data_IF_616440268688
#
_entry.id   IF_616440268688
#
_cell.length_a   1.000
_cell.length_b   1.000
_cell.length_c   1.000
_cell.angle_alpha   90.00
_cell.angle_beta   90.00
_cell.angle_gamma   90.00
#
_symmetry.space_group_name_H-M   'P 1'
#
loop_
_entity.id
_entity.type
_entity.pdbx_description
1 polymer ?
#
# COMPACT_ATOMS: atom_id res chain seq x y z
N UNK A 1 -8.91 13.80 10.12
CA UNK A 1 -9.17 13.39 11.29
C UNK A 1 -8.19 12.53 11.95
N UNK A 2 -7.86 11.53 12.90
CA UNK A 2 -6.83 11.01 13.41
C UNK A 2 -6.78 9.66 13.66
N UNK A 3 -5.82 9.26 12.18
CA UNK A 3 -5.09 8.16 11.76
C UNK A 3 -3.90 7.63 13.18
N UNK A 4 -3.82 6.11 13.57
CA UNK A 4 -3.15 5.84 14.41
C UNK A 4 -2.84 4.35 13.84
N UNK A 5 -2.60 4.19 12.60
CA UNK A 5 -2.16 3.18 11.38
C UNK A 5 -2.14 3.81 10.12
N UNK A 6 -0.21 3.56 9.58
CA UNK A 6 0.16 3.36 8.49
C UNK A 6 0.13 2.69 6.89
N UNK A 7 -0.30 2.80 5.76
CA UNK A 7 -0.11 1.78 4.86
C UNK A 7 0.71 2.74 3.78
N UNK A 8 1.84 2.11 3.53
CA UNK A 8 2.72 3.26 2.71
C UNK A 8 3.02 1.74 1.71
N UNK A 9 2.94 2.55 0.22
CA UNK A 9 2.65 1.36 -1.12
C UNK A 9 3.67 2.00 -2.07
N UNK A 10 4.67 1.22 -3.27
CA UNK A 10 5.14 1.86 -3.94
C UNK A 10 4.22 2.69 -5.14
N UNK A 11 3.11 1.61 -5.47
CA UNK A 11 2.18 2.58 -7.00
C UNK A 11 0.40 2.66 -6.60
N UNK A 12 0.32 3.06 -6.85
CA UNK A 12 -1.26 3.55 -6.65
C UNK A 12 -2.48 2.84 -7.33
N UNK A 13 -2.82 1.48 -6.23
CA UNK A 13 -3.45 0.50 -6.68
C UNK A 13 -3.21 -0.55 -6.08
N UNK A 14 -1.51 -0.74 -5.39
CA UNK A 14 -0.94 -1.55 -4.81
C UNK A 14 -1.74 -1.07 -3.03
N UNK A 15 -1.86 -0.55 -2.48
CA UNK A 15 -2.59 -0.25 -1.47
C UNK A 15 -4.22 -1.33 -1.06
N UNK A 16 -4.64 -1.38 -2.84
CA UNK A 16 -5.99 -2.16 -2.67
C UNK A 16 -6.21 -3.40 -3.20
N UNK A 17 -4.67 -3.76 -4.24
CA UNK A 17 -4.42 -5.28 -4.35
C UNK A 17 -3.96 -5.99 -3.06
N UNK A 18 -3.12 -5.25 -2.05
CA UNK A 18 -2.52 -5.75 -1.44
C UNK A 18 -2.58 -5.66 0.17
N UNK A 19 -3.57 -5.13 0.41
CA UNK A 19 -4.11 -4.39 1.52
C UNK A 19 -5.43 -4.15 1.73
N UNK A 20 -6.39 -4.26 0.87
CA UNK A 20 -7.75 -3.83 0.05
C UNK A 20 -8.62 -4.15 1.64
N UNK A 21 -8.23 -5.21 2.29
CA UNK A 21 -9.30 -6.04 3.19
C UNK A 21 -9.08 -4.78 4.46
N UNK A 22 -7.57 -4.77 4.63
CA UNK A 22 -7.15 -3.91 5.62
C UNK A 22 -8.04 -2.26 5.68
N UNK A 23 -8.17 -1.86 4.59
CA UNK A 23 -8.75 -0.58 4.20
C UNK A 23 -10.59 -0.52 4.34
N UNK A 24 -10.69 -2.02 4.50
CA UNK A 24 -12.56 -1.89 4.11
C UNK A 24 -12.77 -2.72 5.60
N UNK A 25 -11.95 -3.60 6.22
CA UNK A 25 -12.70 -3.38 7.81
C UNK A 25 -12.11 -2.31 8.85
N UNK A 26 -10.65 -1.95 9.09
CA UNK A 26 -10.26 -0.73 9.60
C UNK A 26 -10.50 0.43 9.05
N UNK A 27 -10.93 0.98 10.55
CA UNK A 27 -10.22 2.98 10.14
C UNK A 27 -9.37 3.42 10.78
N UNK A 28 -8.71 4.36 10.71
CA UNK A 28 -7.57 4.95 12.04
C UNK A 28 -6.65 4.99 10.18
N UNK A 29 -6.59 4.82 9.06
CA UNK A 29 -5.54 4.69 8.11
C UNK A 29 -4.99 5.87 7.78
N UNK A 30 -3.94 6.47 7.40
CA UNK A 30 -3.04 7.32 6.64
C UNK A 30 -2.36 6.36 5.62
N UNK A 31 -2.67 6.57 4.45
CA UNK A 31 -2.36 5.86 2.88
C UNK A 31 -1.41 6.49 2.23
N UNK A 32 0.30 6.10 2.34
CA UNK A 32 1.07 6.76 1.45
C UNK A 32 1.73 6.24 0.55
N UNK A 33 0.88 6.89 -1.04
CA UNK A 33 1.77 6.30 -2.60
C UNK A 33 2.98 7.13 -2.49
N UNK A 34 3.89 6.66 -2.97
CA UNK A 34 5.04 7.44 -2.74
C UNK A 34 5.68 7.40 -4.21
N UNK A 35 4.47 7.23 -5.63
CA UNK A 35 4.72 7.48 -6.92
C UNK A 35 3.24 8.04 -7.41
N UNK A 36 3.76 8.27 -9.00
CA UNK A 36 2.84 9.20 -9.59
C UNK A 36 1.54 10.26 -8.79
N UNK A 37 2.47 10.96 -8.34
CA UNK A 37 1.40 11.78 -7.69
C UNK A 37 1.25 13.12 -9.21
N UNK A 38 1.99 12.87 -10.13
CA UNK A 38 1.45 14.06 -11.11
C UNK A 38 0.86 13.42 -12.03
N UNK A 39 0.60 12.36 -12.57
CA UNK A 39 -0.46 11.54 -12.88
C UNK A 39 -1.62 11.50 -13.02
N UNK A 40 -2.31 12.65 -13.30
CA UNK A 40 -3.52 12.91 -13.31
C UNK A 40 -5.05 11.89 -13.26
N UNK A 41 -4.42 10.92 -14.23
CA UNK A 41 -5.63 9.97 -14.03
C UNK A 41 -5.39 8.88 -12.65
N UNK A 42 -4.09 8.54 -13.39
CA UNK A 42 -4.21 7.52 -11.59
C UNK A 42 -4.05 8.36 -10.42
N UNK A 43 -3.66 9.17 -10.29
CA UNK A 43 -4.18 10.32 -8.84
C UNK A 43 -5.36 10.50 -8.87
N UNK A 44 -6.19 10.21 -9.73
CA UNK A 44 -7.90 10.39 -9.28
C UNK A 44 -8.49 9.11 -9.08
N UNK A 45 -7.59 7.80 -9.56
CA UNK A 45 -8.34 6.75 -9.11
C UNK A 45 -7.90 6.45 -7.66
N UNK A 46 -7.04 6.42 -7.46
CA UNK A 46 -6.43 6.44 -5.74
C UNK A 46 -7.32 7.10 -4.92
N UNK A 47 -7.27 8.72 -5.10
CA UNK A 47 -7.93 9.21 -4.30
C UNK A 47 -9.56 8.87 -3.80
N UNK A 48 -10.15 8.19 -5.30
CA UNK A 48 -11.84 7.52 -5.08
C UNK A 48 -11.57 7.00 -4.28
N UNK A 49 -10.79 5.80 -4.27
CA UNK A 49 -10.31 4.65 -3.85
C UNK A 49 -10.35 4.65 -2.21
N UNK A 50 -9.55 6.24 -1.86
CA UNK A 50 -9.44 6.72 -0.09
C UNK A 50 -10.45 7.14 0.27
N UNK A 51 -11.20 8.14 -0.37
CA UNK A 51 -12.37 8.65 -0.03
C UNK A 51 -13.66 7.61 -0.11
N UNK A 52 -13.65 6.69 -0.21
CA UNK A 52 -14.80 5.68 -0.45
C UNK A 52 -14.10 4.32 1.02
N UNK A 53 -12.60 4.32 1.44
CA UNK A 53 -12.75 3.50 2.50
C UNK A 53 -12.65 4.34 3.69
N UNK A 54 -12.78 6.06 3.47
CA UNK A 54 -12.67 6.78 4.50
C UNK A 54 -11.33 6.76 4.94
N UNK A 55 -10.25 6.48 4.33
CA UNK A 55 -9.06 6.86 4.58
C UNK A 55 -8.26 8.34 4.72
N UNK A 56 -7.63 8.50 5.45
CA UNK A 56 -6.01 9.84 5.20
C UNK A 56 -5.16 9.44 3.80
N UNK A 57 -5.00 10.24 3.21
CA UNK A 57 -4.12 10.09 2.15
C UNK A 57 -3.16 10.99 1.50
N UNK A 58 -1.33 10.67 1.71
CA UNK A 58 -0.72 11.42 0.33
C UNK A 58 -0.15 10.32 -0.53
N UNK A 59 0.15 11.20 -1.64
CA UNK A 59 0.49 10.28 -3.31
C UNK A 59 1.51 11.61 -3.33
N UNK A 60 3.02 11.12 -3.35
CA UNK A 60 3.88 11.84 -3.71
C UNK A 60 4.31 11.54 -5.01
N UNK A 61 5.67 12.15 -5.35
CA UNK A 61 5.65 12.18 -7.06
C UNK A 61 7.28 11.47 -7.43
N UNK A 62 7.61 10.28 -6.75
CA UNK A 62 8.67 10.18 -6.89
C UNK A 62 8.67 9.06 -8.27
N UNK A 63 9.48 8.89 -9.21
CA UNK A 63 9.70 8.28 -10.33
C UNK A 63 9.34 6.89 -9.90
N UNK A 64 8.25 6.61 -11.24
CA UNK A 64 7.70 5.11 -10.90
C UNK A 64 8.52 4.15 -12.55
N UNK A 65 9.13 3.36 -12.09
CA UNK A 65 10.22 2.26 -12.87
C UNK A 65 10.12 0.57 -12.41
N UNK A 66 9.66 0.30 -13.25
CA UNK A 66 9.76 -1.28 -12.89
C UNK A 66 10.94 -2.63 -12.51
N UNK A 67 12.26 -1.54 -13.07
CA UNK A 67 13.35 -1.95 -12.64
C UNK A 67 14.31 -0.61 -12.28
N UNK A 68 13.32 -0.23 -11.43
CA UNK A 68 14.07 1.50 -11.13
C UNK A 68 14.97 1.43 -9.60
N UNK A 69 15.16 2.25 -9.18
CA UNK A 69 14.96 2.76 -7.85
C UNK A 69 15.25 4.01 -7.40
N UNK A 70 14.11 3.91 -5.92
CA UNK A 70 13.91 5.05 -5.49
C UNK A 70 15.27 5.89 -4.91
N UNK A 71 15.24 7.23 -5.02
CA UNK A 71 16.23 7.95 -4.09
C UNK A 71 16.60 7.49 -2.84
N UNK A 72 16.93 6.88 -2.35
CA UNK A 72 16.71 5.89 -0.59
C UNK A 72 17.11 7.59 -0.01
N UNK A 73 18.18 8.26 -0.21
CA UNK A 73 18.04 9.20 0.80
C UNK A 73 16.96 9.72 1.10
N UNK A 74 16.82 10.74 -0.06
CA UNK A 74 15.43 11.23 -0.21
C UNK A 74 14.19 10.64 0.64
N UNK A 75 13.58 9.64 0.17
CA UNK A 75 12.98 8.93 0.41
C UNK A 75 12.95 8.10 1.76
N UNK A 76 13.81 7.90 2.19
CA UNK A 76 14.24 7.81 4.10
C UNK A 76 13.74 8.88 4.76
N UNK A 77 14.48 10.21 4.11
CA UNK A 77 13.58 11.25 5.42
C UNK A 77 12.61 11.71 5.30
N UNK A 78 11.60 11.50 3.86
CA UNK A 78 10.46 11.83 3.65
C UNK A 78 9.29 10.57 4.93
N UNK A 79 9.98 9.47 4.51
CA UNK A 79 9.25 8.33 5.62
C UNK A 79 9.24 8.47 6.80
N UNK A 80 10.89 8.88 7.35
CA UNK A 80 11.09 9.61 8.77
C UNK A 80 9.88 10.42 9.12
N UNK A 81 9.57 11.78 8.17
CA UNK A 81 8.83 12.74 8.71
C UNK A 81 7.48 12.12 8.90
N UNK A 82 7.35 11.42 8.21
CA UNK A 82 5.97 10.28 8.23
C UNK A 82 5.73 9.25 9.71
N UNK A 83 6.34 8.85 9.55
CA UNK A 83 6.32 8.27 10.69
C UNK A 83 6.75 8.71 11.85
N UNK A 84 7.21 10.06 12.03
CA UNK A 84 7.25 10.81 13.15
C UNK A 84 6.37 11.62 13.58
N UNK A 85 5.29 11.83 13.13
CA UNK A 85 4.29 12.36 12.66
C UNK A 85 3.16 12.28 13.68
N UNK A 86 2.70 10.97 14.12
CA UNK A 86 1.97 10.54 14.83
C UNK A 86 2.44 9.54 15.60
N UNK A 87 2.05 8.81 16.89
CA UNK A 87 2.05 7.53 17.38
C UNK A 87 1.32 6.40 16.27
N UNK A 88 1.80 5.58 15.62
CA UNK A 88 1.75 4.40 14.84
C UNK A 88 1.05 3.54 15.62
N UNK A 89 0.25 2.35 15.71
CA UNK A 89 0.15 1.32 16.27
C UNK A 89 0.28 0.04 15.52
N UNK A 90 0.39 0.57 14.17
CA UNK A 90 0.56 -0.61 12.63
C UNK A 90 0.72 -0.01 11.56
N UNK A 91 2.35 -0.44 11.68
CA UNK A 91 2.79 -0.01 10.01
C UNK A 91 2.36 -1.08 8.90
N UNK A 92 1.98 -0.71 7.23
CA UNK A 92 1.70 -1.79 6.48
C UNK A 92 2.98 -1.35 5.25
N UNK A 93 3.52 -2.51 4.60
CA UNK A 93 3.94 -2.26 3.55
C UNK A 93 4.19 -3.49 2.75
N UNK A 94 5.05 -3.29 1.36
CA UNK A 94 5.39 -4.51 0.83
C UNK A 94 6.54 -5.34 1.55
N UNK A 95 6.38 -6.65 1.45
CA UNK A 95 7.36 -7.95 1.55
C UNK A 95 8.70 -7.60 1.31
N UNK A 96 9.86 -8.29 1.10
CA UNK A 96 11.13 -8.36 1.23
C UNK A 96 11.22 -9.17 -0.47
N UNK A 97 10.39 -9.65 -0.97
CA UNK A 97 10.22 -9.96 -2.21
C UNK A 97 9.00 -9.90 -2.75
N UNK A 98 8.87 -8.30 -2.55
CA UNK A 98 7.98 -7.30 -3.19
C UNK A 98 7.02 -8.02 -4.50
N UNK A 99 6.16 -8.93 -3.33
CA UNK A 99 5.15 -9.83 -4.07
C UNK A 99 5.12 -10.66 -4.86
N UNK A 100 5.67 -9.82 -6.21
CA UNK A 100 5.97 -10.73 -7.88
C UNK A 100 7.10 -9.91 -7.69
N UNK A 101 7.94 -9.41 -7.09
CA UNK A 101 9.24 -9.19 -7.80
C UNK A 101 9.70 -8.00 -8.21
N UNK A 102 8.66 -7.07 -7.89
CA UNK A 102 9.14 -5.61 -8.43
C UNK A 102 9.89 -5.00 -7.75
N UNK A 103 11.06 -4.59 -8.63
CA UNK A 103 12.13 -3.90 -7.55
C UNK A 103 11.63 -2.66 -7.03
N UNK A 104 10.66 -1.41 -6.92
CA UNK A 104 10.45 -0.68 -6.34
C UNK A 104 10.11 -1.07 -4.59
N UNK A 105 8.98 -2.07 -5.22
CA UNK A 105 8.58 -2.96 -3.59
C UNK A 105 9.55 -3.61 -2.80
N UNK A 106 10.20 -4.43 -3.44
CA UNK A 106 11.54 -4.44 -2.52
C UNK A 106 12.52 -3.12 -2.00
N UNK A 107 12.98 -2.25 -2.38
CA UNK A 107 13.03 -1.13 -2.34
C UNK A 107 12.57 -0.61 -0.59
N UNK A 108 11.27 -0.06 -1.45
CA UNK A 108 10.70 0.65 -0.39
C UNK A 108 10.38 -0.55 0.99
N UNK A 109 9.87 -1.99 0.99
CA UNK A 109 10.13 -2.86 2.10
C UNK A 109 11.35 -2.53 2.72
N UNK A 110 12.48 -3.13 2.25
CA UNK A 110 14.10 -3.11 3.44
C UNK A 110 13.97 -1.97 3.64
N UNK A 111 14.21 -0.23 3.28
CA UNK A 111 13.61 0.93 3.60
C UNK A 111 13.06 0.85 4.96
N UNK A 112 11.69 0.48 4.92
CA UNK A 112 10.74 0.39 6.55
C UNK A 112 11.05 -0.62 7.47
N UNK A 113 11.75 -1.92 6.92
CA UNK A 113 12.22 -2.77 7.79
C UNK A 113 13.45 -2.49 8.61
N UNK A 114 14.56 -1.09 7.99
CA UNK A 114 15.49 -1.01 8.68
C UNK A 114 14.89 0.47 9.84
N UNK A 115 13.40 0.89 9.91
CA UNK A 115 13.40 2.02 10.02
C UNK A 115 12.47 1.88 11.14
N UNK A 116 11.32 0.85 10.98
CA UNK A 116 10.10 0.74 11.90
C UNK A 116 10.35 -0.82 12.88
N UNK A 117 10.58 -0.45 14.28
CA UNK A 117 11.29 -1.73 14.96
C UNK A 117 10.48 -2.53 16.00
N UNK A 118 8.94 -1.86 15.79
CA UNK A 118 7.94 -3.00 16.46
C UNK A 118 6.27 -2.32 15.36
N UNK A 119 5.74 -3.35 15.52
CA UNK A 119 4.54 -3.39 14.77
C UNK A 119 4.59 -3.12 13.01
N UNK A 120 5.64 -3.53 12.61
CA UNK A 120 5.66 -3.43 10.87
C UNK A 120 4.95 -5.02 10.80
N UNK A 121 3.99 -4.61 9.24
CA UNK A 121 3.56 -5.48 8.55
C UNK A 121 3.64 -5.56 7.43
N UNK A 122 3.76 -6.43 6.67
CA UNK A 122 3.76 -6.92 5.00
C UNK A 122 2.90 -7.58 4.39
N UNK A 123 2.31 -7.40 3.25
CA UNK A 123 1.40 -7.95 2.46
C UNK A 123 2.60 -9.41 2.46
N UNK A 124 1.19 -10.37 2.66
CA UNK A 124 1.29 -11.95 2.27
C UNK A 124 -0.08 -12.50 1.40
N UNK A 125 0.08 -13.50 1.35
CA UNK A 125 -0.36 -14.57 1.21
C UNK A 125 -1.12 -14.91 2.14
N UNK A 126 -2.45 -15.44 2.34
CA UNK A 126 -3.35 -16.49 2.84
C UNK A 126 -3.30 -17.75 2.25
N UNK A 127 -3.37 -18.74 3.14
CA UNK A 127 -4.14 -19.95 2.46
C UNK A 127 -5.10 -20.09 1.67
N UNK A 128 -5.87 -19.55 2.66
CA UNK A 128 -7.54 -19.47 2.28
C UNK A 128 -7.74 -18.00 1.77
N UNK A 129 -8.62 -18.30 0.51
CA UNK A 129 -9.14 -17.05 -0.36
C UNK A 129 -10.20 -16.52 0.65
N UNK A 130 -9.56 -15.48 0.52
CA UNK A 130 -10.75 -13.94 1.30
C UNK A 130 -12.42 -14.95 0.86
N UNK A 131 -13.57 -14.46 1.80
CA UNK A 131 -14.69 -14.45 1.72
C UNK A 131 -15.23 -13.56 0.73
N UNK A 132 -16.58 -14.27 0.27
CA UNK A 132 -17.25 -13.98 -0.71
C UNK A 132 -17.41 -12.63 -0.56
N UNK A 133 -18.25 -11.94 0.52
CA UNK A 133 -18.52 -10.72 0.56
C UNK A 133 -17.32 -9.85 0.35
N UNK A 134 -16.31 -10.20 1.20
CA UNK A 134 -15.18 -8.93 1.23
C UNK A 134 -14.62 -8.75 -0.17
N UNK A 135 -14.34 -10.63 -0.77
CA UNK A 135 -13.89 -10.23 -1.69
C UNK A 135 -14.89 -9.46 -2.97
N UNK A 136 -16.16 -9.11 -3.09
CA UNK A 136 -17.31 -8.47 -3.69
C UNK A 136 -16.55 -7.02 -3.19
N UNK A 137 -16.64 -6.38 -2.39
CA UNK A 137 -16.06 -5.24 -1.74
C UNK A 137 -14.79 -4.46 -2.25
N UNK A 138 -13.82 -5.55 -2.05
CA UNK A 138 -12.30 -5.28 -2.74
C UNK A 138 -12.15 -4.98 -4.03
N UNK A 139 -13.35 -5.72 -4.76
CA UNK A 139 -13.20 -5.86 -6.09
C UNK A 139 -14.14 -4.59 -6.77
N UNK A 140 -15.50 -3.99 -5.91
CA UNK A 140 -15.36 -2.85 -6.50
C UNK A 140 -14.20 -1.90 -6.30
N UNK A 141 -13.67 -1.42 -4.99
CA UNK A 141 -12.51 -0.82 -4.94
C UNK A 141 -11.62 -0.94 -6.58
N UNK A 142 -11.31 -2.44 -6.79
CA UNK A 142 -10.55 -2.46 -7.68
C UNK A 142 -11.00 -1.89 -9.10
N UNK A 143 -12.29 -1.74 -9.17
CA UNK A 143 -12.81 -1.55 -10.36
C UNK A 143 -13.03 0.47 -10.49
N UNK A 144 -12.15 1.17 -9.64
CA UNK A 144 -12.08 2.35 -9.83
C UNK A 144 -10.61 2.41 -10.23
N UNK A 145 -9.39 1.65 -10.54
CA UNK A 145 -7.99 1.70 -11.43
C UNK A 145 -9.01 0.86 -13.04
N UNK A 146 -9.23 1.75 -13.62
CA UNK A 146 -9.51 1.40 -14.98
C UNK A 146 -8.61 1.84 -15.95
N UNK A 147 -7.55 1.99 -15.16
CA UNK A 147 -6.05 2.66 -16.05
C UNK A 147 -5.55 1.61 -16.01
N UNK A 148 -5.80 0.21 -15.22
CA UNK A 148 -4.78 -0.52 -14.82
C UNK A 148 -5.16 -2.48 -15.37
N UNK A 149 -4.57 -3.20 -15.90
CA UNK A 149 -4.57 -4.60 -15.79
C UNK A 149 -4.35 -5.29 -15.33
N UNK A 150 -4.92 -5.45 -14.00
CA UNK A 150 -5.00 -6.28 -12.91
C UNK A 150 -4.80 -7.83 -12.92
N UNK A 151 -5.33 -8.56 -14.21
CA UNK A 151 -5.97 -10.09 -13.87
C UNK A 151 -5.04 -10.92 -13.54
N UNK A 152 -3.93 -10.30 -13.96
CA UNK A 152 -2.24 -11.00 -13.83
C UNK A 152 -2.16 -11.01 -12.53
N UNK A 153 -2.50 -10.27 -11.33
CA UNK A 153 -2.64 -10.07 -10.06
C UNK A 153 -3.49 -10.35 -9.19
N UNK A 154 -4.16 -11.19 -9.69
CA UNK A 154 -5.79 -12.10 -9.50
C UNK A 154 -5.35 -13.22 -8.25
N UNK A 155 -4.52 -13.62 -7.75
CA UNK A 155 -3.95 -14.21 -7.09
C UNK A 155 -3.90 -13.55 -5.82
N UNK A 156 -3.02 -12.27 -6.04
CA UNK A 156 -3.04 -11.37 -4.49
C UNK A 156 -4.06 -10.88 -4.35
N UNK A 157 -5.35 -10.67 -5.48
CA UNK A 157 -6.49 -10.01 -4.81
C UNK A 157 -7.24 -11.24 -4.19
N UNK A 158 -7.42 -12.77 -4.72
CA UNK A 158 -8.12 -13.24 -4.15
C UNK A 158 -7.60 -13.70 -2.43
N UNK A 159 -6.16 -14.09 -2.08
CA UNK A 159 -5.67 -14.76 -1.24
C UNK A 159 -4.49 -13.27 -0.60
N UNK A 160 -5.52 -12.39 -0.28
CA UNK A 160 -4.96 -10.98 0.56
C UNK A 160 -4.57 -11.50 2.20
N UNK A 161 -3.50 -11.32 2.64
CA UNK A 161 -3.18 -11.13 4.06
C UNK A 161 -2.20 -10.15 4.37
N UNK A 162 -2.04 -9.58 5.53
CA UNK A 162 -1.01 -9.35 6.27
C UNK A 162 -0.26 -9.92 7.14
N UNK A 163 1.17 -9.49 7.49
CA UNK A 163 2.15 -10.43 8.17
C UNK A 163 3.14 -9.32 9.28
N UNK A 164 2.83 -10.08 10.69
CA UNK A 164 3.89 -8.87 11.27
C UNK A 164 4.88 -9.40 11.25
N UNK A 165 5.73 -8.94 10.84
CA UNK A 165 7.66 -9.30 11.00
C UNK A 165 8.07 -7.92 11.99
N UNK A 166 8.16 -7.59 12.64
CA UNK A 166 8.52 -6.82 13.70
C UNK A 166 7.79 -6.73 15.07
#
# INVERSE_FOLDING_TARGET
MSYNKIMIVAHPDDETIFGGTQLIEEKGWLVICVTNGDNRKRRKEFEKVMKEVHAEYEMWNYKDQWNGKFDRSRLTADLAEVLARNPVEKVVTHNLDGEYGHTQHIVLSKLLHDMVDNNLYVFALADKKLDASLLSQKKKLLHYYKSQDLKWLKKYIKYESVQQVR
#
